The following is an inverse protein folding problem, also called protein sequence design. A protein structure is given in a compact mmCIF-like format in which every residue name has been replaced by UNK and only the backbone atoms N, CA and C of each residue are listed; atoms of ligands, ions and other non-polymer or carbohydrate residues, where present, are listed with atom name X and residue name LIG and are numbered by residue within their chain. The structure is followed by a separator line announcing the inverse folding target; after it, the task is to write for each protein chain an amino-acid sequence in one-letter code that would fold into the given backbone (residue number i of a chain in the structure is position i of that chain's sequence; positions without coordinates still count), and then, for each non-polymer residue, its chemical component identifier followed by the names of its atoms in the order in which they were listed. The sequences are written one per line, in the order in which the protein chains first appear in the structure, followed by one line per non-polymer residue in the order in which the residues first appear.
data_IF_789271220294
#
_entry.id   IF_789271220294
#
_cell.length_a   1.000
_cell.length_b   1.000
_cell.length_c   1.000
_cell.angle_alpha   90.00
_cell.angle_beta   90.00
_cell.angle_gamma   90.00
#
_symmetry.space_group_name_H-M   'P 1'
#
loop_
_entity.id
_entity.type
_entity.pdbx_description
1 polymer ?
#
# COMPACT_ATOMS: atom_id res chain seq x y z
N UNK A 1 14.88 1.10 -37.82
CA UNK A 1 16.71 1.28 -37.40
C UNK A 1 16.18 1.07 -35.83
N UNK A 2 16.88 0.12 -35.09
CA UNK A 2 16.86 -0.62 -33.78
C UNK A 2 17.11 0.62 -32.79
N UNK A 3 16.62 0.68 -31.50
CA UNK A 3 17.41 1.93 -30.72
C UNK A 3 18.54 1.64 -30.44
N UNK A 4 18.85 0.23 -30.36
CA UNK A 4 20.13 -0.72 -29.94
C UNK A 4 21.21 -0.07 -31.01
N UNK A 5 21.16 -0.23 -32.18
CA UNK A 5 22.10 0.99 -33.28
C UNK A 5 22.12 1.87 -33.01
N UNK A 6 21.17 2.86 -33.41
CA UNK A 6 21.07 4.21 -32.51
C UNK A 6 22.34 4.50 -31.87
N UNK A 7 21.73 4.00 -30.13
CA UNK A 7 22.82 4.06 -29.59
C UNK A 7 23.96 3.67 -29.19
N UNK A 8 24.48 2.75 -30.09
CA UNK A 8 25.92 2.18 -30.33
C UNK A 8 26.56 3.10 -31.31
N UNK A 9 25.92 3.61 -32.23
CA UNK A 9 26.27 4.97 -32.91
C UNK A 9 26.58 6.20 -31.92
N UNK A 10 25.66 6.17 -31.49
CA UNK A 10 25.81 7.63 -30.25
C UNK A 10 27.09 7.71 -29.54
N UNK A 11 27.37 6.19 -29.05
CA UNK A 11 28.45 5.74 -28.15
C UNK A 11 29.77 5.99 -28.73
N UNK A 12 29.94 5.76 -29.93
CA UNK A 12 30.81 5.70 -30.81
C UNK A 12 31.61 3.75 -30.74
N UNK A 13 30.53 2.78 -30.44
CA UNK A 13 30.77 1.78 -29.93
C UNK A 13 29.88 0.92 -31.49
N UNK A 14 30.53 -0.44 -31.40
CA UNK A 14 30.11 -1.77 -32.34
C UNK A 14 29.10 -1.83 -31.66
N UNK A 15 28.07 -2.20 -32.57
CA UNK A 15 26.62 -2.93 -32.15
C UNK A 15 27.09 -3.92 -31.64
N UNK A 16 26.86 -4.71 -30.21
CA UNK A 16 27.36 -6.11 -29.75
C UNK A 16 28.34 -6.18 -29.03
N UNK A 17 29.26 -4.98 -28.93
CA UNK A 17 30.52 -4.42 -28.11
C UNK A 17 29.34 -3.66 -26.64
N UNK A 18 29.96 -2.63 -25.95
CA UNK A 18 29.37 -1.80 -25.56
C UNK A 18 27.86 -1.74 -24.84
N UNK A 19 27.12 -1.60 -26.11
CA UNK A 19 25.94 -1.49 -26.90
C UNK A 19 25.35 -2.81 -27.32
N UNK A 20 24.79 -3.79 -26.95
CA UNK A 20 24.07 -5.10 -27.76
C UNK A 20 22.24 -4.96 -27.27
N UNK A 21 22.01 -6.17 -27.98
CA UNK A 21 20.56 -6.28 -28.21
C UNK A 21 20.45 -7.81 -28.28
N UNK A 22 18.97 -8.24 -27.48
CA UNK A 22 18.59 -9.51 -27.46
C UNK A 22 17.09 -9.43 -27.95
N UNK A 23 16.80 -10.06 -29.53
CA UNK A 23 15.31 -10.52 -29.52
C UNK A 23 15.16 -12.08 -29.86
N UNK A 24 14.25 -12.48 -30.33
CA UNK A 24 13.80 -13.62 -30.23
C UNK A 24 14.79 -13.83 -31.71
N UNK A 25 15.10 -15.44 -31.16
CA UNK A 25 16.11 -15.66 -32.08
C UNK A 25 17.55 -15.09 -32.47
N UNK A 26 18.06 -13.89 -31.79
CA UNK A 26 18.77 -13.31 -32.28
C UNK A 26 19.38 -12.37 -31.01
N UNK A 27 20.86 -12.98 -30.92
CA UNK A 27 21.69 -12.14 -29.42
C UNK A 27 22.61 -11.58 -30.04
N UNK A 28 22.84 -10.44 -29.64
CA UNK A 28 24.26 -9.36 -30.26
C UNK A 28 24.49 -8.93 -29.32
N UNK A 29 25.15 -9.50 -27.99
CA UNK A 29 25.68 -9.34 -26.91
C UNK A 29 26.97 -9.91 -26.79
N UNK A 30 27.99 -9.06 -25.76
CA UNK A 30 29.37 -10.23 -25.12
C UNK A 30 29.76 -9.91 -24.05
N UNK A 31 30.94 -10.07 -23.64
CA UNK A 31 31.27 -10.09 -22.07
C UNK A 31 31.30 -8.59 -21.92
N UNK A 32 32.15 -8.13 -22.94
CA UNK A 32 31.85 -6.36 -22.76
C UNK A 32 30.24 -5.48 -22.77
N UNK A 33 29.47 -6.12 -22.94
CA UNK A 33 28.20 -5.45 -23.00
C UNK A 33 27.48 -5.14 -22.14
N UNK A 34 27.90 -3.35 -21.91
CA UNK A 34 27.32 -3.03 -20.76
C UNK A 34 26.04 -2.67 -20.81
N UNK A 35 25.19 -2.58 -22.16
CA UNK A 35 24.06 -1.57 -22.01
C UNK A 35 23.15 -2.52 -23.21
N UNK A 36 22.43 -3.73 -22.77
CA UNK A 36 21.18 -4.60 -23.34
C UNK A 36 20.35 -4.26 -23.20
N UNK A 37 19.37 -3.67 -24.97
CA UNK A 37 18.44 -3.69 -25.53
C UNK A 37 17.54 -5.28 -25.50
N UNK A 38 16.32 -5.72 -25.19
CA UNK A 38 15.81 -6.78 -25.27
C UNK A 38 14.24 -6.26 -25.82
N UNK A 39 13.56 -7.34 -26.47
CA UNK A 39 12.13 -7.18 -26.57
C UNK A 39 11.59 -7.58 -25.18
N UNK A 40 10.31 -7.38 -24.86
CA UNK A 40 9.74 -7.66 -24.03
C UNK A 40 9.54 -9.79 -23.88
N UNK A 41 9.38 -10.06 -25.38
CA UNK A 41 9.32 -11.26 -25.75
C UNK A 41 10.62 -11.95 -25.52
N UNK A 42 11.54 -11.49 -24.73
CA UNK A 42 12.98 -12.31 -24.89
C UNK A 42 13.29 -11.71 -22.94
N UNK A 43 12.52 -11.12 -22.40
CA UNK A 43 13.07 -10.80 -20.77
C UNK A 43 11.68 -11.17 -20.37
N UNK A 44 10.59 -11.96 -20.37
CA UNK A 44 9.29 -12.59 -20.17
C UNK A 44 9.88 -14.41 -20.80
N UNK A 45 10.76 -14.47 -21.61
CA UNK A 45 11.04 -15.95 -21.91
C UNK A 45 11.92 -16.70 -20.56
N UNK A 46 12.29 -15.68 -19.46
CA UNK A 46 12.66 -16.53 -18.77
C UNK A 46 11.66 -17.66 -17.54
N UNK A 47 10.25 -17.26 -17.74
CA UNK A 47 9.35 -17.86 -17.49
C UNK A 47 8.83 -19.26 -18.40
N UNK A 48 9.07 -20.10 -17.30
CA UNK A 48 8.83 -21.89 -17.97
C UNK A 48 7.10 -21.60 -17.79
N UNK A 49 6.73 -22.86 -18.64
CA UNK A 49 5.11 -22.95 -18.92
C UNK A 49 4.81 -23.33 -17.34
N UNK A 50 3.01 -22.44 -17.10
CA UNK A 50 2.65 -23.09 -15.94
C UNK A 50 1.32 -23.72 -16.07
N UNK A 51 1.10 -24.94 -15.86
CA UNK A 51 -0.21 -25.23 -16.14
C UNK A 51 -0.89 -24.90 -15.03
N UNK A 52 -2.44 -24.45 -15.55
CA UNK A 52 -3.30 -23.48 -14.43
C UNK A 52 -4.26 -24.58 -14.64
N UNK A 53 -4.71 -24.71 -13.61
CA UNK A 53 -6.03 -25.22 -12.89
C UNK A 53 -7.23 -24.75 -11.78
N UNK A 54 -8.20 -24.72 -12.48
CA UNK A 54 -9.41 -23.91 -12.41
C UNK A 54 -10.40 -24.74 -11.38
N UNK A 55 -11.20 -24.40 -10.04
CA UNK A 55 -11.84 -25.27 -9.47
C UNK A 55 -13.25 -25.26 -10.03
N UNK A 56 -13.78 -26.05 -10.17
CA UNK A 56 -14.83 -26.76 -10.56
C UNK A 56 -16.26 -25.98 -10.17
N UNK A 57 -16.45 -25.65 -8.79
CA UNK A 57 -17.18 -24.58 -8.32
C UNK A 57 -16.47 -23.81 -7.71
N UNK A 58 -17.40 -22.81 -7.23
CA UNK A 58 -17.16 -21.48 -6.60
C UNK A 58 -17.06 -22.22 -4.99
N UNK A 59 -15.99 -21.48 -4.70
CA UNK A 59 -15.38 -21.99 -3.24
C UNK A 59 -16.00 -20.80 -2.29
N UNK A 60 -16.83 -21.23 -1.15
CA UNK A 60 -17.60 -19.96 -0.07
C UNK A 60 -16.23 -19.68 1.04
N UNK A 61 -15.81 -20.85 1.39
CA UNK A 61 -14.61 -20.38 2.26
C UNK A 61 -12.81 -20.48 1.48
N UNK A 62 -12.48 -19.69 0.58
CA UNK A 62 -11.64 -19.63 -0.13
C UNK A 62 -10.02 -19.92 0.65
N UNK A 63 -10.23 -19.24 2.61
CA UNK A 63 -9.41 -19.82 3.89
C UNK A 63 -8.75 -21.16 3.54
N UNK A 64 -10.24 -22.10 4.01
CA UNK A 64 -10.11 -23.29 3.85
C UNK A 64 -9.82 -24.30 2.69
N UNK A 65 -10.40 -23.49 1.65
CA UNK A 65 -10.03 -24.07 0.02
C UNK A 65 -8.18 -24.20 0.19
N UNK A 66 -7.95 -23.62 -0.02
CA UNK A 66 -6.12 -22.68 0.00
C UNK A 66 -5.62 -23.98 1.01
N UNK A 67 -5.89 -23.86 2.14
CA UNK A 67 -4.97 -25.01 3.16
C UNK A 67 -5.47 -26.42 2.26
N UNK A 68 -6.69 -27.45 2.46
CA UNK A 68 -6.71 -27.85 1.69
C UNK A 68 -6.14 -28.51 0.57
N UNK A 69 -5.88 -27.58 -0.42
CA UNK A 69 -5.28 -27.04 -1.51
C UNK A 69 -3.67 -27.93 -1.94
N UNK A 70 -3.46 -26.81 -0.27
CA UNK A 70 -2.02 -27.15 0.19
C UNK A 70 -1.41 -28.11 0.63
N UNK A 71 -2.55 -28.93 1.06
CA UNK A 71 -1.79 -30.11 1.57
C UNK A 71 -2.25 -31.11 0.38
N UNK A 72 -2.88 -31.58 -0.07
CA UNK A 72 -2.97 -31.95 -1.31
C UNK A 72 -1.67 -31.76 -2.81
N UNK A 73 -1.24 -30.77 -2.56
CA UNK A 73 -0.09 -30.29 -3.59
C UNK A 73 1.40 -31.27 -2.96
N UNK A 74 1.32 -30.66 -1.27
CA UNK A 74 2.28 -31.88 -0.58
C UNK A 74 2.43 -33.02 -0.47
N UNK A 75 1.40 -33.86 -0.52
CA UNK A 75 1.09 -34.79 -0.34
C UNK A 75 1.44 -36.08 -1.87
N UNK A 76 0.59 -35.28 -2.90
CA UNK A 76 0.99 -35.53 -3.90
C UNK A 76 1.20 -35.86 -5.14
N UNK A 77 2.25 -33.92 -5.20
CA UNK A 77 2.74 -33.24 -6.02
C UNK A 77 4.17 -33.61 -5.41
N UNK A 78 5.01 -33.40 -7.01
CA UNK A 78 6.99 -33.49 -6.63
C UNK A 78 7.41 -32.35 -6.18
N UNK A 79 8.55 -32.05 -5.99
CA UNK A 79 9.39 -31.51 -5.18
C UNK A 79 9.05 -29.58 -5.29
N UNK A 80 9.28 -28.55 -4.97
CA UNK A 80 8.98 -27.32 -5.14
C UNK A 80 8.70 -26.58 -3.97
N UNK A 81 8.14 -25.39 -3.71
CA UNK A 81 7.61 -24.51 -2.49
C UNK A 81 6.45 -24.19 -2.92
N UNK A 82 5.45 -23.68 -2.54
CA UNK A 82 3.97 -23.45 -2.54
C UNK A 82 3.95 -22.36 -2.27
N UNK A 83 3.43 -21.23 -3.08
CA UNK A 83 3.14 -19.65 -2.70
C UNK A 83 1.39 -19.66 -2.77
N UNK A 84 1.04 -19.00 -1.23
CA UNK A 84 -0.57 -19.26 -1.55
C UNK A 84 -0.58 -17.47 -1.27
N UNK A 85 -1.74 -17.33 -2.06
CA UNK A 85 -2.09 -15.48 -2.31
C UNK A 85 -3.31 -15.41 -1.28
N UNK A 86 -3.14 -14.39 -0.19
CA UNK A 86 -4.27 -14.04 0.86
C UNK A 86 -4.43 -12.93 0.78
N UNK A 87 -5.52 -12.50 1.57
CA UNK A 87 -6.29 -11.08 1.25
C UNK A 87 -5.60 -9.98 2.12
N UNK A 88 -5.28 -10.62 3.24
CA UNK A 88 -4.38 -9.53 4.56
C UNK A 88 -3.87 -10.17 5.99
N UNK A 89 -3.54 -9.78 6.73
CA UNK A 89 -2.96 -10.35 7.63
C UNK A 89 -3.54 -11.17 8.55
N UNK A 90 -5.10 -11.19 8.92
CA UNK A 90 -5.80 -11.96 9.53
C UNK A 90 -6.27 -13.10 8.78
N UNK A 91 -6.70 -13.10 7.58
CA UNK A 91 -6.47 -14.16 6.50
C UNK A 91 -4.76 -14.94 6.52
N UNK A 92 -4.04 -14.19 6.55
CA UNK A 92 -2.60 -15.14 6.33
C UNK A 92 -2.28 -15.65 7.71
N UNK A 93 -2.85 -15.20 8.59
CA UNK A 93 -2.55 -15.91 10.19
C UNK A 93 -3.53 -16.78 10.73
N UNK A 94 -4.40 -16.92 10.00
CA UNK A 94 -5.13 -18.27 10.08
C UNK A 94 -5.12 -19.07 8.98
N UNK A 95 -4.93 -19.16 8.06
CA UNK A 95 -4.03 -20.48 7.10
C UNK A 95 -2.83 -20.39 7.64
N UNK A 96 -2.04 -20.17 8.37
CA UNK A 96 -0.72 -20.37 8.80
C UNK A 96 -0.41 -21.14 9.91
N UNK A 97 -1.55 -20.68 10.91
CA UNK A 97 -2.70 -21.78 12.20
C UNK A 97 -2.29 -22.86 11.17
N UNK A 98 -3.93 -22.95 10.70
CA UNK A 98 -4.26 -24.17 10.15
C UNK A 98 -3.40 -24.79 9.42
N UNK A 99 -2.45 -24.40 8.54
CA UNK A 99 -1.21 -24.89 7.94
C UNK A 99 -0.56 -25.94 8.82
N UNK A 100 -0.03 -24.94 9.55
CA UNK A 100 0.90 -25.87 10.82
C UNK A 100 0.48 -26.69 11.56
N UNK A 101 -0.99 -26.83 12.08
CA UNK A 101 -1.39 -27.93 12.98
C UNK A 101 -1.53 -29.42 12.12
N UNK A 102 -2.30 -29.13 10.17
CA UNK A 102 -2.11 -29.88 9.53
C UNK A 102 -1.00 -30.70 9.33
N UNK A 103 -0.03 -29.79 9.22
CA UNK A 103 1.65 -30.39 8.79
C UNK A 103 2.43 -30.83 9.51
N UNK A 104 1.90 -31.12 10.80
CA UNK A 104 2.52 -31.47 12.41
C UNK A 104 2.45 -33.39 11.94
N UNK A 105 1.31 -33.70 10.81
CA UNK A 105 0.73 -34.55 10.78
C UNK A 105 1.70 -35.42 9.79
N UNK A 106 2.42 -34.53 9.26
CA UNK A 106 3.24 -35.16 7.59
C UNK A 106 4.83 -35.39 7.98
N UNK A 107 5.63 -36.60 7.80
CA UNK A 107 6.97 -36.56 7.23
C UNK A 107 7.77 -35.60 6.32
N UNK A 108 6.79 -35.16 5.09
CA UNK A 108 7.77 -34.10 4.46
C UNK A 108 7.43 -33.03 4.84
N UNK A 109 9.18 -32.38 3.85
CA UNK A 109 9.07 -30.74 4.52
C UNK A 109 9.41 -29.67 3.40
N UNK A 110 8.10 -29.12 2.83
CA UNK A 110 8.08 -28.23 1.67
C UNK A 110 8.09 -26.69 2.59
N UNK A 111 8.36 -25.66 1.85
CA UNK A 111 7.74 -24.36 2.13
C UNK A 111 7.07 -23.94 1.95
N UNK A 112 5.75 -23.66 2.47
CA UNK A 112 4.52 -22.45 2.15
C UNK A 112 5.11 -21.18 2.89
N UNK A 113 4.67 -20.13 1.68
CA UNK A 113 4.67 -18.98 1.77
C UNK A 113 2.97 -18.36 1.81
N UNK A 114 3.01 -17.38 2.89
CA UNK A 114 1.61 -17.52 2.43
C UNK A 114 1.86 -15.70 2.93
N UNK A 115 0.84 -15.07 1.46
CA UNK A 115 1.49 -13.52 1.22
C UNK A 115 0.20 -12.83 0.75
N UNK A 116 -0.09 -11.34 0.68
CA UNK A 116 -0.46 -10.92 -0.06
C UNK A 116 -0.07 -10.40 -1.24
N UNK A 117 -0.85 -9.18 -2.30
CA UNK A 117 -0.26 -9.17 -3.14
C UNK A 117 1.11 -8.27 -3.71
N UNK A 118 1.48 -8.32 -2.80
CA UNK A 118 3.19 -7.69 -2.54
C UNK A 118 4.25 -8.84 -3.24
N UNK A 119 3.38 -10.01 -3.36
CA UNK A 119 4.22 -11.12 -4.02
C UNK A 119 3.90 -11.41 -5.79
N UNK A 120 2.89 -10.41 -6.16
CA UNK A 120 2.54 -10.68 -7.46
C UNK A 120 3.77 -9.89 -8.37
N UNK A 121 4.31 -8.50 -7.62
CA UNK A 121 4.79 -7.47 -8.49
C UNK A 121 6.47 -7.95 -8.43
N UNK A 122 6.38 -7.44 -6.30
CA UNK A 122 7.31 -6.79 -5.75
C UNK A 122 8.80 -7.42 -5.10
N UNK A 123 8.47 -8.75 -5.58
CA UNK A 123 9.10 -10.36 -4.52
C UNK A 123 9.27 -11.00 -5.03
N UNK A 124 10.60 -11.59 -5.79
CA UNK A 124 11.05 -12.88 -6.04
C UNK A 124 11.45 -13.95 -4.74
N UNK A 125 10.35 -15.12 -4.61
CA UNK A 125 10.94 -15.65 -4.06
C UNK A 125 11.19 -17.21 -4.83
N UNK A 126 12.79 -17.42 -4.64
CA UNK A 126 13.54 -18.44 -5.50
C UNK A 126 12.76 -20.27 -4.72
N UNK A 127 12.50 -20.86 -5.52
CA UNK A 127 11.82 -22.65 -4.99
C UNK A 127 10.68 -22.58 -5.42
N UNK A 128 9.99 -21.58 -5.85
CA UNK A 128 8.40 -21.96 -5.79
C UNK A 128 8.06 -22.62 -7.41
N UNK A 129 7.09 -23.65 -7.32
CA UNK A 129 6.57 -24.18 -8.29
C UNK A 129 5.40 -24.19 -8.23
N UNK A 130 4.39 -24.14 -7.06
CA UNK A 130 3.18 -24.23 -7.25
C UNK A 130 2.72 -22.77 -6.58
N UNK A 131 1.52 -22.50 -7.14
CA UNK A 131 0.97 -21.27 -6.68
C UNK A 131 -0.30 -21.71 -6.38
N UNK A 132 -1.06 -21.15 -5.22
CA UNK A 132 -2.42 -21.01 -4.94
C UNK A 132 -2.90 -19.93 -4.75
N UNK A 133 -3.87 -19.48 -6.53
CA UNK A 133 -4.71 -18.13 -5.90
C UNK A 133 -6.11 -18.55 -5.66
N UNK A 134 -6.49 -17.34 -4.66
CA UNK A 134 -7.80 -17.25 -3.82
C UNK A 134 -8.73 -16.51 -4.95
N UNK A 135 -7.75 -15.48 -5.93
CA UNK A 135 -8.95 -15.00 -6.99
C UNK A 135 -9.26 -13.54 -5.94
N UNK A 136 -8.67 -12.75 -5.01
CA UNK A 136 -9.11 -11.71 -3.94
C UNK A 136 -7.93 -11.31 -3.87
N UNK A 137 -8.01 -9.73 -3.30
CA UNK A 137 -6.91 -8.67 -3.14
C UNK A 137 -7.72 -7.63 -2.11
N UNK A 138 -7.14 -7.13 -1.37
CA UNK A 138 -8.09 -6.01 -0.62
C UNK A 138 -7.32 -4.32 -1.38
N UNK A 139 -8.55 -3.76 -1.80
CA UNK A 139 -8.17 -2.92 -1.94
C UNK A 139 -8.39 -1.44 -1.34
N UNK A 140 -7.66 0.14 -1.59
CA UNK A 140 -8.52 0.78 -0.95
C UNK A 140 -9.12 1.68 -2.11
N UNK A 141 -10.90 1.63 -1.44
CA UNK A 141 -11.49 2.24 -2.18
C UNK A 141 -13.00 3.07 -1.82
N UNK A 142 -12.26 4.69 -2.73
CA UNK A 142 -13.10 5.62 -1.89
C UNK A 142 -14.67 6.04 -2.18
N UNK A 143 -15.65 6.02 -1.06
CA UNK A 143 -16.89 6.25 -1.35
C UNK A 143 -17.06 7.31 -1.23
N UNK A 144 -17.49 7.88 -2.48
CA UNK A 144 -17.92 9.69 -2.53
C UNK A 144 -19.28 10.13 -1.70
N UNK A 145 -20.13 9.49 -1.53
CA UNK A 145 -21.13 9.72 -0.66
C UNK A 145 -20.86 9.81 1.57
N UNK A 146 -19.57 9.10 1.55
CA UNK A 146 -19.26 8.59 2.74
C UNK A 146 -18.02 9.57 3.17
N UNK A 147 -17.11 10.46 1.42
CA UNK A 147 -16.20 10.80 1.69
C UNK A 147 -15.24 10.58 2.38
N UNK A 148 -14.93 9.33 2.37
CA UNK A 148 -14.09 8.30 3.65
C UNK A 148 -13.56 7.37 2.42
N UNK A 149 -12.15 7.10 2.41
CA UNK A 149 -11.84 5.60 1.74
C UNK A 149 -12.17 4.63 2.44
N UNK A 150 -12.38 3.28 2.15
CA UNK A 150 -12.38 1.86 2.91
C UNK A 150 -11.47 1.16 2.39
N UNK A 151 -11.02 0.02 3.05
CA UNK A 151 -10.56 -1.54 2.60
C UNK A 151 -11.25 -2.07 2.47
N UNK A 152 -11.27 -2.32 1.18
CA UNK A 152 -12.39 -3.75 1.03
C UNK A 152 -11.63 -4.86 0.41
N UNK A 153 -11.93 -5.86 0.23
CA UNK A 153 -11.76 -6.97 -0.45
C UNK A 153 -12.35 -7.05 -1.94
N UNK A 154 -12.01 -7.49 -3.13
CA UNK A 154 -12.48 -7.68 -4.32
C UNK A 154 -11.73 -8.64 -5.10
N UNK A 155 -12.48 -9.19 -6.04
CA UNK A 155 -12.18 -10.07 -7.13
C UNK A 155 -10.97 -9.13 -8.12
N UNK A 156 -9.29 -10.03 -7.67
CA UNK A 156 -8.66 -9.66 -8.46
C UNK A 156 -9.09 -9.30 -10.35
N UNK A 157 -7.97 -8.76 -10.74
CA UNK A 157 -8.19 -8.43 -12.70
C UNK A 157 -7.60 -9.69 -12.86
N UNK A 158 -7.96 -10.36 -14.17
CA UNK A 158 -7.19 -11.12 -15.08
C UNK A 158 -5.70 -10.88 -14.87
N UNK A 159 -5.22 -9.61 -15.12
CA UNK A 159 -3.91 -9.76 -15.70
C UNK A 159 -2.78 -10.03 -14.17
N UNK A 160 -3.93 -9.63 -12.82
CA UNK A 160 -3.43 -9.74 -11.68
C UNK A 160 -3.01 -11.35 -11.15
N UNK A 161 -4.25 -12.19 -11.52
CA UNK A 161 -4.38 -13.62 -11.68
C UNK A 161 -3.20 -14.52 -12.45
N UNK A 162 -3.09 -13.53 -13.85
CA UNK A 162 -2.01 -14.33 -14.59
C UNK A 162 -0.37 -13.84 -14.24
N UNK A 163 -0.13 -12.87 -13.21
CA UNK A 163 1.13 -12.52 -12.85
C UNK A 163 1.23 -13.42 -11.62
N UNK A 164 0.36 -13.70 -10.63
CA UNK A 164 0.21 -14.50 -10.00
C UNK A 164 0.44 -15.69 -10.35
N UNK A 165 -0.01 -16.44 -11.21
CA UNK A 165 0.35 -17.38 -12.00
C UNK A 165 1.61 -17.50 -12.33
N UNK A 166 2.14 -16.50 -12.75
CA UNK A 166 3.37 -16.59 -13.22
C UNK A 166 4.65 -16.68 -12.51
N UNK A 167 4.12 -16.61 -11.01
CA UNK A 167 5.14 -16.99 -9.78
C UNK A 167 5.90 -18.55 -9.79
N UNK A 168 4.48 -19.22 -10.37
CA UNK A 168 5.02 -20.59 -10.31
C UNK A 168 6.02 -21.24 -11.66
N UNK A 169 6.06 -19.85 -12.81
CA UNK A 169 7.09 -20.38 -13.19
C UNK A 169 8.72 -19.78 -13.46
N UNK A 170 9.12 -19.39 -12.42
CA UNK A 170 10.42 -18.45 -12.58
C UNK A 170 11.43 -19.62 -12.34
N UNK A 171 10.98 -20.57 -11.83
CA UNK A 171 12.57 -21.75 -11.77
C UNK A 171 12.22 -22.78 -12.54
N UNK A 172 11.40 -23.11 -12.55
CA UNK A 172 10.86 -24.55 -13.66
C UNK A 172 9.81 -24.49 -14.27
N UNK A 173 9.16 -25.68 -14.73
CA UNK A 173 7.44 -25.78 -15.24
C UNK A 173 6.51 -25.88 -13.86
N UNK A 174 5.92 -25.15 -13.53
CA UNK A 174 5.14 -24.83 -12.83
C UNK A 174 3.60 -24.87 -12.44
N UNK A 175 3.14 -25.23 -11.71
CA UNK A 175 1.32 -24.98 -11.71
C UNK A 175 0.28 -24.26 -10.61
N UNK A 176 -0.27 -23.80 -11.04
CA UNK A 176 -1.21 -22.78 -10.34
C UNK A 176 -2.94 -22.90 -10.44
N UNK A 177 -2.92 -23.45 -9.38
CA UNK A 177 -4.05 -23.68 -8.84
C UNK A 177 -4.97 -22.08 -8.39
N UNK A 178 -5.88 -22.19 -9.08
CA UNK A 178 -7.27 -20.81 -8.97
C UNK A 178 -8.29 -21.43 -8.30
N UNK A 179 -8.65 -21.05 -7.03
CA UNK A 179 -9.63 -21.57 -6.07
C UNK A 179 -10.81 -21.18 -7.05
N UNK A 180 -11.05 -20.35 -8.09
CA UNK A 180 -12.42 -19.97 -8.63
C UNK A 180 -12.76 -20.61 -9.94
N UNK A 181 -14.03 -20.55 -10.19
CA UNK A 181 -14.17 -20.90 -11.90
C UNK A 181 -14.15 -20.23 -13.31
N UNK A 182 -13.18 -21.34 -14.29
CA UNK A 182 -12.73 -20.81 -15.45
C UNK A 182 -14.22 -19.63 -16.19
N UNK A 183 -15.18 -19.83 -15.76
CA UNK A 183 -16.67 -18.86 -15.73
C UNK A 183 -15.99 -17.23 -14.92
N UNK A 184 -15.83 -17.37 -13.68
CA UNK A 184 -15.64 -16.26 -12.71
C UNK A 184 -14.17 -15.59 -13.27
N UNK A 185 -13.36 -16.16 -13.92
CA UNK A 185 -11.97 -15.54 -14.54
C UNK A 185 -12.79 -15.01 -15.94
N UNK A 186 -13.47 -15.64 -16.72
CA UNK A 186 -13.75 -14.70 -17.98
C UNK A 186 -14.95 -13.75 -17.99
N UNK A 187 -15.44 -14.27 -16.76
CA UNK A 187 -16.69 -13.46 -17.31
C UNK A 187 -17.05 -12.57 -15.81
N UNK A 188 -16.66 -12.69 -14.51
CA UNK A 188 -16.81 -12.27 -13.16
C UNK A 188 -15.50 -11.12 -13.23
N UNK A 189 -14.51 -11.82 -13.52
CA UNK A 189 -12.86 -10.51 -13.20
C UNK A 189 -13.03 -9.23 -14.00
N UNK A 190 -12.27 -8.38 -14.03
CA UNK A 190 -11.99 -7.77 -14.75
C UNK A 190 -10.95 -7.72 -15.43
N UNK A 191 -10.69 -7.12 -16.52
CA UNK A 191 -9.15 -7.34 -17.68
C UNK A 191 -8.03 -6.91 -17.06
N UNK A 192 -8.08 -5.73 -16.59
CA UNK A 192 -6.78 -5.07 -16.10
C UNK A 192 -7.35 -4.08 -14.70
N UNK A 193 -6.49 -4.43 -13.71
CA UNK A 193 -6.53 -3.40 -12.38
C UNK A 193 -7.01 -1.89 -12.70
N UNK A 194 -8.54 -1.72 -12.12
CA UNK A 194 -8.50 -0.23 -11.99
C UNK A 194 -7.76 0.63 -11.45
N UNK A 195 -7.55 1.81 -12.19
CA UNK A 195 -6.50 2.99 -12.01
C UNK A 195 -6.83 3.75 -10.82
N UNK A 196 -5.18 3.56 -9.94
CA UNK A 196 -5.70 3.99 -8.65
C UNK A 196 -6.68 5.52 -8.16
N UNK A 197 -6.28 6.38 -9.28
CA UNK A 197 -6.99 7.87 -9.47
C UNK A 197 -8.42 7.44 -9.73
N UNK A 198 -8.72 6.23 -10.19
CA UNK A 198 -10.73 6.38 -10.03
C UNK A 198 -10.96 5.53 -8.68
N UNK A 199 -10.14 5.34 -8.08
CA UNK A 199 -10.85 4.87 -6.81
C UNK A 199 -10.18 5.41 -5.37
N UNK A 200 -9.57 6.30 -5.23
CA UNK A 200 -9.38 7.37 -4.54
C UNK A 200 -9.77 8.64 -4.50
N UNK A 201 -9.74 8.78 -2.77
CA UNK A 201 -9.79 10.57 -2.58
C UNK A 201 -9.04 11.84 -3.30
N UNK A 202 -9.56 12.68 -4.63
CA UNK A 202 -8.41 13.23 -4.85
C UNK A 202 -7.66 14.81 -4.34
N UNK A 203 -8.65 14.89 -2.61
CA UNK A 203 -8.18 16.45 -2.48
C UNK A 203 -6.45 16.80 -2.34
N UNK A 204 -5.81 15.88 -1.96
CA UNK A 204 -4.53 16.41 -2.59
C UNK A 204 -4.02 16.02 -3.98
N UNK A 205 -4.71 15.52 -4.90
CA UNK A 205 -4.34 15.53 -6.33
C UNK A 205 -4.53 17.02 -7.01
N UNK A 206 -5.70 17.14 -6.22
CA UNK A 206 -6.57 18.60 -6.87
C UNK A 206 -5.47 19.64 -6.26
N UNK A 207 -5.23 19.44 -4.87
CA UNK A 207 -4.52 21.16 -4.69
C UNK A 207 -3.43 21.03 -5.26
N UNK A 208 -2.80 19.76 -5.54
CA UNK A 208 -1.30 20.29 -6.37
C UNK A 208 -1.58 19.90 -7.76
N UNK A 209 -2.90 19.63 -8.64
CA UNK A 209 -2.98 20.22 -9.82
C UNK A 209 -3.41 21.68 -9.70
N UNK A 210 -3.94 22.39 -8.96
CA UNK A 210 -4.46 23.77 -8.92
C UNK A 210 -3.21 24.37 -8.28
N UNK A 211 -1.92 24.17 -7.87
CA UNK A 211 -0.98 24.61 -7.26
C UNK A 211 0.29 24.54 -8.74
N UNK A 212 -0.22 23.60 -9.54
CA UNK A 212 0.57 24.09 -10.94
C UNK A 212 0.53 24.98 -11.66
N UNK A 213 -1.31 25.39 -11.64
CA UNK A 213 -1.72 26.62 -12.28
C UNK A 213 -2.45 25.86 -13.43
N UNK A 214 -2.90 24.51 -13.04
CA UNK A 214 -4.32 24.13 -14.01
C UNK A 214 -5.78 24.41 -13.91
N UNK A 215 -6.51 25.41 -14.95
CA UNK A 215 -7.68 26.40 -14.50
C UNK A 215 -8.78 25.16 -14.62
N UNK A 216 -8.66 24.31 -15.69
CA UNK A 216 -9.70 23.31 -15.87
C UNK A 216 -9.21 21.79 -15.85
N UNK A 217 -9.63 21.26 -14.46
CA UNK A 217 -9.27 19.81 -14.67
C UNK A 217 -10.15 18.61 -15.32
N UNK A 218 -11.44 19.23 -15.47
CA UNK A 218 -12.07 18.41 -16.55
C UNK A 218 -11.55 17.80 -17.60
N UNK A 219 -10.51 18.89 -18.36
CA UNK A 219 -9.57 19.22 -20.14
C UNK A 219 -8.49 18.17 -19.55
N UNK A 220 -8.06 18.30 -18.37
CA UNK A 220 -6.37 18.26 -18.20
C UNK A 220 -6.63 16.57 -18.82
N UNK A 221 -5.49 15.92 -19.19
CA UNK A 221 -4.98 15.02 -19.87
C UNK A 221 -4.34 13.73 -19.26
N UNK A 222 -5.62 13.09 -18.24
CA UNK A 222 -5.10 12.28 -17.68
C UNK A 222 -4.93 10.84 -18.77
N UNK A 223 -4.16 10.27 -18.34
CA UNK A 223 -4.00 8.83 -19.02
C UNK A 223 -5.38 8.15 -18.43
N UNK A 224 -5.74 7.98 -17.39
CA UNK A 224 -6.86 7.48 -16.82
C UNK A 224 -7.60 7.96 -16.45
N UNK A 225 -8.56 9.51 -16.89
CA UNK A 225 -9.49 10.34 -15.93
C UNK A 225 -10.29 9.63 -14.76
N UNK A 226 -10.14 10.26 -13.95
CA UNK A 226 -11.19 9.79 -12.54
C UNK A 226 -12.57 10.25 -12.98
N UNK A 227 -13.32 9.69 -12.33
CA UNK A 227 -15.19 10.08 -12.47
C UNK A 227 -15.21 11.64 -12.18
N UNK A 228 -16.09 11.86 -12.81
CA UNK A 228 -16.09 13.42 -12.75
C UNK A 228 -16.69 14.21 -11.22
N UNK A 229 -17.58 13.40 -10.93
CA UNK A 229 -17.96 13.38 -9.62
C UNK A 229 -17.22 13.72 -8.64
N UNK A 230 -15.93 12.48 -8.50
CA UNK A 230 -14.65 12.26 -7.90
C UNK A 230 -14.05 13.72 -7.48
N UNK A 231 -14.09 14.34 -9.24
CA UNK A 231 -12.91 15.69 -8.85
C UNK A 231 -13.76 16.45 -8.54
N UNK A 232 -15.20 16.67 -8.51
CA UNK A 232 -16.12 17.49 -8.16
C UNK A 232 -15.96 17.79 -6.43
N UNK A 233 -16.68 16.90 -6.46
CA UNK A 233 -16.26 16.62 -4.61
C UNK A 233 -15.16 17.02 -4.45
N UNK A 234 -14.28 16.80 -4.86
CA UNK A 234 -12.94 17.05 -3.86
C UNK A 234 -12.40 18.64 -3.99
N UNK A 235 -12.84 19.22 -4.91
CA UNK A 235 -12.92 20.71 -5.42
C UNK A 235 -13.93 21.26 -4.12
N UNK A 236 -15.29 20.66 -4.21
CA UNK A 236 -16.06 21.14 -3.13
C UNK A 236 -15.47 20.89 -1.48
N UNK A 237 -15.14 20.09 -1.39
CA UNK A 237 -14.39 19.83 0.31
C UNK A 237 -13.57 21.15 0.15
N UNK A 238 -12.20 21.12 -0.80
CA UNK A 238 -10.88 22.19 -0.38
C UNK A 238 -11.54 23.57 -0.60
N UNK A 239 -12.89 23.51 -1.07
CA UNK A 239 -13.67 25.31 -1.33
C UNK A 239 -14.24 25.48 0.44
N UNK A 240 -14.79 24.39 0.76
CA UNK A 240 -15.29 24.14 2.24
C UNK A 240 -14.11 24.42 3.29
N UNK A 241 -13.13 23.83 2.76
CA UNK A 241 -11.92 24.26 3.63
C UNK A 241 -11.12 25.36 3.53
N UNK A 242 -11.71 25.74 2.67
CA UNK A 242 -11.03 27.52 2.16
C UNK A 242 -9.73 27.31 1.43
N UNK A 243 -9.27 26.46 1.28
CA UNK A 243 -8.15 26.33 0.19
C UNK A 243 -8.29 26.55 -1.35
N UNK A 244 -9.49 26.75 -1.70
CA UNK A 244 -10.37 27.18 -3.09
C UNK A 244 -11.02 28.33 -2.48
N UNK A 245 -10.55 29.24 -3.84
CA UNK A 245 -12.21 30.56 -3.91
C UNK A 245 -13.15 29.84 -4.34
N UNK A 246 -14.02 30.88 -4.85
CA UNK A 246 -15.64 30.63 -5.14
C UNK A 246 -15.54 30.48 -6.70
N UNK A 247 -14.15 30.32 -7.49
CA UNK A 247 -13.39 31.13 -8.85
C UNK A 247 -12.79 29.33 -9.09
N UNK A 248 -12.55 28.12 -7.96
CA UNK A 248 -12.02 27.31 -7.85
C UNK A 248 -10.33 27.74 -8.26
N UNK A 249 -9.63 28.83 -7.62
CA UNK A 249 -8.32 29.01 -7.61
C UNK A 249 -7.88 29.23 -5.95
N UNK A 250 -6.51 28.87 -6.30
CA UNK A 250 -5.91 28.88 -4.56
C UNK A 250 -5.71 30.32 -3.75
N UNK A 251 -6.41 29.82 -2.85
CA UNK A 251 -6.29 31.22 -1.37
C UNK A 251 -4.78 30.86 -0.51
N UNK A 252 -4.53 31.62 0.10
CA UNK A 252 -3.22 31.66 1.02
C UNK A 252 -3.02 30.95 1.51
N UNK A 253 -4.33 29.83 2.28
CA UNK A 253 -4.27 29.15 2.89
C UNK A 253 -3.89 27.57 2.07
N UNK A 254 -4.53 27.84 0.86
CA UNK A 254 -4.13 26.40 -0.05
C UNK A 254 -3.29 26.95 -0.27
N UNK A 255 -2.24 27.42 -0.78
CA UNK A 255 -1.00 27.76 -1.04
C UNK A 255 0.12 27.11 0.14
N UNK A 256 -0.45 27.70 1.59
CA UNK A 256 0.44 26.74 2.40
C UNK A 256 -0.14 25.34 2.50
N UNK A 257 -1.32 25.01 2.14
CA UNK A 257 -1.83 24.10 2.20
C UNK A 257 -0.77 22.79 1.26
N UNK A 258 -0.75 23.28 0.52
CA UNK A 258 0.28 22.24 -0.67
C UNK A 258 2.07 21.40 0.13
N UNK A 259 2.24 23.31 0.72
CA UNK A 259 3.52 22.55 1.16
C UNK A 259 3.69 21.39 2.24
N UNK A 260 2.71 20.97 2.88
CA UNK A 260 2.43 19.87 3.87
C UNK A 260 2.41 18.39 3.32
N UNK A 261 2.98 17.29 3.37
CA UNK A 261 2.74 16.11 2.92
C UNK A 261 1.62 15.40 3.94
N UNK A 262 0.32 16.36 3.70
CA UNK A 262 -0.66 16.08 4.29
C UNK A 262 -2.33 16.26 3.76
N UNK A 263 -2.84 15.02 4.36
CA UNK A 263 -4.52 15.32 3.41
C UNK A 263 -4.66 16.86 3.66
N UNK A 264 -5.60 17.19 3.42
CA UNK A 264 -6.05 18.48 3.24
C UNK A 264 -6.86 19.24 4.93
N UNK A 265 -7.43 18.16 5.36
CA UNK A 265 -7.91 18.21 6.70
C UNK A 265 -6.97 18.44 7.70
N UNK A 266 -6.19 17.55 7.82
CA UNK A 266 -4.88 17.95 8.64
C UNK A 266 -4.32 19.03 8.34
N UNK A 267 -3.79 19.47 7.26
CA UNK A 267 -2.79 20.63 6.78
C UNK A 267 -4.48 21.51 6.99
N UNK A 268 -5.38 22.21 7.18
CA UNK A 268 -6.09 23.04 7.58
C UNK A 268 -5.84 22.86 9.46
N UNK A 269 -6.17 21.63 9.97
CA UNK A 269 -6.25 21.61 11.73
C UNK A 269 -4.96 22.32 11.98
N UNK A 270 -3.40 21.83 11.35
CA UNK A 270 -1.99 22.47 11.66
C UNK A 270 -2.14 23.74 11.27
N UNK A 271 -2.42 24.35 10.22
CA UNK A 271 -2.58 25.79 9.94
C UNK A 271 -3.97 26.75 11.15
N UNK A 272 -4.48 26.13 11.50
CA UNK A 272 -5.72 26.42 12.36
C UNK A 272 -5.15 26.80 13.81
N UNK A 273 -4.40 25.64 14.22
CA UNK A 273 -3.37 25.38 15.56
C UNK A 273 -2.94 27.20 15.75
N UNK A 274 -2.43 28.04 14.39
CA UNK A 274 -1.28 28.84 14.44
C UNK A 274 -2.22 29.91 15.04
N UNK A 275 -3.60 29.51 14.66
CA UNK A 275 -4.71 30.96 14.91
C UNK A 275 -5.18 31.13 16.16
N UNK A 276 -5.46 29.94 16.99
CA UNK A 276 -5.87 29.61 17.80
C UNK A 276 -4.54 29.18 19.27
N UNK A 277 -3.33 29.51 18.53
CA UNK A 277 -2.27 29.56 19.81
C UNK A 277 -1.63 28.39 20.31
N UNK A 278 -2.32 27.64 19.59
CA UNK A 278 -2.30 25.41 19.92
C UNK A 278 -1.77 24.78 18.97
N UNK A 279 -0.36 25.10 18.49
CA UNK A 279 0.28 24.82 17.16
C UNK A 279 1.37 23.54 18.11
N UNK A 280 1.81 23.97 18.87
CA UNK A 280 2.68 22.54 19.35
C UNK A 280 1.79 21.02 19.90
N UNK A 281 0.86 21.32 20.56
CA UNK A 281 -0.19 20.32 20.79
C UNK A 281 -1.22 19.45 19.43
N UNK A 282 -1.24 20.48 18.47
CA UNK A 282 -2.07 20.14 17.00
C UNK A 282 -1.02 19.48 16.23
N UNK A 283 0.31 19.87 15.94
CA UNK A 283 1.54 19.20 15.26
C UNK A 283 1.53 17.97 16.06
N UNK A 284 1.34 17.49 17.47
CA UNK A 284 1.51 15.93 17.71
C UNK A 284 0.42 15.62 17.50
N UNK A 285 -0.68 16.13 18.00
CA UNK A 285 -2.29 15.29 17.39
C UNK A 285 -2.11 14.95 15.11
N UNK A 286 -1.78 15.71 15.05
CA UNK A 286 -1.30 15.72 13.39
C UNK A 286 -0.26 14.68 13.49
N UNK A 287 0.72 14.42 13.73
CA UNK A 287 2.01 13.34 13.58
C UNK A 287 1.28 12.03 14.15
N UNK A 288 0.75 12.16 15.05
CA UNK A 288 -0.08 11.03 16.08
C UNK A 288 -1.18 10.36 15.03
N UNK A 289 -2.13 10.95 13.71
CA UNK A 289 -2.49 10.86 13.39
C UNK A 289 -2.03 10.37 11.72
N UNK A 290 -1.09 10.77 11.53
CA UNK A 290 -0.21 10.39 10.24
C UNK A 290 0.57 8.84 10.35
N UNK A 291 0.10 8.48 11.50
CA UNK A 291 1.16 7.36 11.82
C UNK A 291 -0.04 6.10 11.74
N UNK A 292 0.09 4.68 11.63
CA UNK A 292 -0.97 3.61 12.14
C UNK A 292 -1.41 3.24 13.15
N UNK A 293 -1.97 3.20 13.90
CA UNK A 293 -2.79 2.80 15.69
C UNK A 293 -1.47 2.72 16.48
N UNK A 294 -1.44 3.25 17.64
CA UNK A 294 -0.21 3.05 18.07
C UNK A 294 -0.54 1.99 19.42
N UNK A 295 -1.74 2.13 19.97
CA UNK A 295 -2.27 0.56 20.70
C UNK A 295 -2.40 -0.57 20.14
N UNK A 296 -1.87 -1.50 20.94
CA UNK A 296 -1.42 -3.02 20.68
C UNK A 296 -2.56 -3.13 21.84
N UNK A 297 -3.64 -4.28 20.94
CA UNK A 297 -4.63 -5.20 21.94
C UNK A 297 -4.46 -6.59 21.77
N UNK A 298 -3.05 -7.10 22.59
CA UNK A 298 -3.24 -8.73 22.23
C UNK A 298 -4.07 -9.37 22.13
N UNK A 299 -5.08 -10.31 22.12
CA UNK A 299 -6.20 -11.36 22.09
C UNK A 299 -6.08 -11.72 23.69
N UNK A 300 -4.93 -12.41 24.15
CA UNK A 300 -4.92 -13.08 25.58
C UNK A 300 -4.56 -12.02 26.32
N UNK A 301 -4.15 -10.80 26.40
CA UNK A 301 -4.19 -10.33 27.28
C UNK A 301 -4.61 -8.69 27.28
N UNK A 302 -6.29 -9.19 26.30
CA UNK A 302 -7.13 -7.92 25.96
C UNK A 302 -7.01 -7.07 27.22
N UNK A 303 -7.89 -7.56 28.28
CA UNK A 303 -8.19 -6.61 29.78
C UNK A 303 -6.95 -5.73 30.13
N UNK A 304 -5.84 -6.25 30.15
CA UNK A 304 -4.17 -5.61 30.62
C UNK A 304 -4.09 -4.51 30.01
N UNK A 305 -4.64 -5.00 28.36
CA UNK A 305 -4.59 -3.52 27.74
C UNK A 305 -5.51 -2.10 27.51
N UNK A 306 -6.50 -2.66 27.53
CA UNK A 306 -7.46 -1.78 27.74
C UNK A 306 -7.45 -1.19 29.04
N UNK A 307 -7.00 -1.91 30.24
CA UNK A 307 -6.67 -1.42 31.45
C UNK A 307 -6.03 -0.36 31.25
N UNK A 308 -4.86 -0.59 30.74
CA UNK A 308 -3.44 0.59 30.03
C UNK A 308 -3.92 1.52 29.55
N UNK A 309 -4.86 1.54 28.66
CA UNK A 309 -5.20 2.65 27.55
C UNK A 309 -6.08 3.41 28.36
N UNK A 310 -7.03 2.80 29.79
CA UNK A 310 -7.51 3.52 30.05
C UNK A 310 -7.40 5.11 31.16
N UNK A 311 -5.93 4.58 30.88
CA UNK A 311 -5.00 5.39 31.66
C UNK A 311 -4.54 6.69 31.18
N UNK A 312 -4.63 6.82 29.74
CA UNK A 312 -4.46 7.75 28.36
C UNK A 312 -5.66 8.42 28.17
N UNK A 313 -6.74 7.84 28.57
CA UNK A 313 -8.18 8.07 28.07
C UNK A 313 -8.34 9.82 28.39
N UNK A 314 -8.71 10.48 27.31
CA UNK A 314 -9.42 11.53 27.49
C UNK A 314 -11.06 11.83 27.31
N UNK A 315 -11.78 11.69 28.24
CA UNK A 315 -13.15 11.75 28.06
C UNK A 315 -13.96 12.68 26.61
N UNK A 316 -13.14 13.40 26.74
CA UNK A 316 -13.83 15.05 25.61
C UNK A 316 -13.36 14.54 24.53
N UNK A 317 -11.93 13.74 23.87
CA UNK A 317 -11.75 13.58 22.95
C UNK A 317 -10.72 12.45 23.25
N UNK A 318 -10.55 11.40 21.30
CA UNK A 318 -9.79 10.14 21.11
C UNK A 318 -8.77 11.02 20.84
N UNK A 319 -8.33 11.87 20.16
CA UNK A 319 -7.29 13.08 19.51
C UNK A 319 -6.65 13.71 20.57
N UNK A 320 -6.80 13.89 21.44
CA UNK A 320 -6.58 14.42 23.17
C UNK A 320 -5.66 13.41 23.65
N UNK A 321 -6.79 12.28 23.54
CA UNK A 321 -5.64 11.23 24.04
C UNK A 321 -4.71 10.27 23.00
N UNK A 322 -4.51 11.07 21.99
CA UNK A 322 -3.02 10.26 21.75
C UNK A 322 -2.29 11.79 21.83
N UNK A 323 -2.59 12.53 21.95
CA UNK A 323 -1.69 13.54 22.35
C UNK A 323 -1.40 13.05 24.00
N UNK A 324 -1.92 12.73 24.72
CA UNK A 324 -2.01 12.65 26.02
C UNK A 324 -0.39 11.60 25.99
N UNK A 325 -1.00 10.37 25.06
CA UNK A 325 0.28 9.62 25.11
C UNK A 325 1.44 10.11 24.38
N UNK A 326 1.19 10.48 23.45
CA UNK A 326 2.43 11.16 22.80
C UNK A 326 3.11 12.04 24.15
N UNK A 327 2.77 12.52 25.12
CA UNK A 327 3.45 13.23 26.51
C UNK A 327 3.73 12.70 27.07
N UNK A 328 3.26 11.45 27.72
CA UNK A 328 3.88 10.48 28.57
C UNK A 328 5.12 10.18 27.98
N UNK A 329 4.90 9.17 26.80
CA UNK A 329 5.84 8.49 26.55
C UNK A 329 7.13 9.85 25.95
N UNK A 330 6.93 10.87 26.07
CA UNK A 330 8.05 11.85 26.06
C UNK A 330 8.79 12.16 27.60
N UNK A 331 7.90 12.58 28.66
CA UNK A 331 7.87 12.66 29.97
C UNK A 331 9.01 11.50 30.41
N UNK A 332 8.81 10.05 29.88
CA UNK A 332 9.00 8.53 29.83
C UNK A 332 10.74 8.89 29.02
N UNK A 333 11.17 9.84 28.80
CA UNK A 333 12.63 9.90 27.71
C UNK A 333 12.34 9.48 26.32
N UNK A 334 11.14 8.83 25.74
CA UNK A 334 11.15 8.09 24.61
C UNK A 334 11.30 6.57 24.64
N UNK A 335 11.41 6.09 26.24
CA UNK A 335 11.66 4.57 26.23
C UNK A 335 10.89 3.32 26.15
N UNK A 336 11.54 2.93 24.62
CA UNK A 336 10.69 1.50 24.77
C UNK A 336 10.18 0.92 25.52
N UNK A 337 10.86 0.32 26.58
CA UNK A 337 10.77 -0.74 27.38
C UNK A 337 9.11 -0.18 28.37
N UNK A 338 8.79 1.82 28.50
CA UNK A 338 7.56 1.98 28.93
C UNK A 338 6.79 1.59 27.65
N UNK A 339 6.77 1.68 26.84
CA UNK A 339 5.65 1.39 25.79
C UNK A 339 5.53 -0.15 25.48
N UNK A 340 6.49 -0.89 25.67
CA UNK A 340 5.65 -2.42 25.96
C UNK A 340 4.83 -2.75 27.14
N UNK A 341 5.12 -2.06 28.35
CA UNK A 341 4.25 -2.20 29.70
C UNK A 341 3.32 -1.90 29.91
N UNK A 342 2.87 -0.38 28.64
CA UNK A 342 1.67 0.42 28.09
C UNK A 342 0.84 -0.03 27.31
N UNK A 343 1.59 -1.59 26.85
CA UNK A 343 0.70 -2.16 25.07
C UNK A 343 0.85 -0.80 24.01
N UNK A 344 2.20 -0.13 23.91
CA UNK A 344 1.97 0.70 22.96
C UNK A 344 2.98 -0.05 21.76
N UNK A 345 2.87 0.17 20.56
CA UNK A 345 3.85 0.21 19.53
C UNK A 345 5.05 1.13 19.07
N UNK A 346 6.15 1.23 19.68
CA UNK A 346 7.67 1.74 20.06
C UNK A 346 7.50 1.88 18.44
N UNK A 347 7.55 1.45 17.52
CA UNK A 347 7.64 1.62 16.06
C UNK A 347 6.99 2.92 15.16
N UNK A 348 5.52 2.65 16.23
CA UNK A 348 4.57 3.41 15.56
C UNK A 348 4.99 5.36 16.41
N UNK A 349 4.99 5.10 17.50
CA UNK A 349 5.72 6.25 18.22
C UNK A 349 7.18 6.82 17.80
N UNK A 350 7.68 5.97 17.73
CA UNK A 350 9.25 6.41 16.74
C UNK A 350 8.56 7.53 15.65
N UNK A 351 8.12 6.51 14.69
CA UNK A 351 7.60 7.20 13.68
C UNK A 351 6.94 8.77 13.63
N UNK A 352 6.04 8.51 14.35
CA UNK A 352 5.23 9.97 14.77
C UNK A 352 6.26 10.84 14.82
N UNK A 353 7.39 10.76 16.14
CA UNK A 353 8.38 11.56 16.08
C UNK A 353 9.40 12.35 15.33
N UNK A 354 9.62 11.25 14.18
CA UNK A 354 9.92 11.52 13.07
C UNK A 354 9.23 12.41 12.16
N UNK A 355 7.74 11.97 12.00
CA UNK A 355 6.91 12.97 11.04
C UNK A 355 6.56 14.83 11.68
N UNK A 356 6.70 14.53 13.23
CA UNK A 356 6.23 15.34 13.68
C UNK A 356 7.50 16.78 13.40
N UNK A 357 8.83 15.79 13.69
CA UNK A 357 10.07 16.86 13.73
C UNK A 357 10.19 17.60 12.19
N UNK A 358 9.48 16.56 11.00
CA UNK A 358 9.64 17.13 9.37
C UNK A 358 8.66 18.48 9.23
N UNK A 359 7.30 17.87 10.11
CA UNK A 359 6.13 19.08 9.97
C UNK A 359 7.00 20.14 11.09
N UNK A 360 7.77 20.22 11.28
CA UNK A 360 8.16 21.07 12.44
C UNK A 360 9.10 22.12 11.86
N UNK A 361 9.92 21.52 10.68
CA UNK A 361 11.18 21.86 9.99
C UNK A 361 10.41 22.68 8.72
N UNK A 362 8.79 21.85 8.22
CA UNK A 362 8.25 22.74 7.53
C UNK A 362 7.94 24.32 8.15
N UNK A 363 7.07 23.94 9.11
CA UNK A 363 6.72 25.21 9.82
C UNK A 363 7.44 26.24 10.21
N UNK A 364 8.81 26.01 10.53
CA UNK A 364 10.08 26.86 10.35
C UNK A 364 10.45 27.36 9.50
N UNK A 365 10.51 26.42 8.07
CA UNK A 365 10.59 27.27 6.38
C UNK A 365 9.49 28.05 6.38
N UNK A 366 8.10 27.67 6.82
CA UNK A 366 7.05 29.20 6.21
C UNK A 366 6.42 29.57 7.10
N UNK A 367 8.04 30.06 8.15
CA UNK A 367 8.34 31.20 9.56
C UNK A 367 6.95 31.13 10.49
N UNK A 368 6.34 30.12 10.62
CA UNK A 368 5.26 29.90 11.50
C UNK A 368 5.33 29.47 12.53
N UNK A 369 5.35 30.50 13.73
CA UNK A 369 5.69 30.32 15.56
C UNK A 369 5.19 29.28 16.01
N UNK A 370 5.92 28.63 16.70
CA UNK A 370 5.15 27.62 17.54
C UNK A 370 4.81 28.13 18.61
N UNK A 371 3.73 28.15 19.11
CA UNK A 371 2.48 28.45 19.83
C UNK A 371 1.99 27.23 21.05
N UNK A 372 2.02 27.33 21.90
CA UNK A 372 1.16 26.25 23.06
C UNK A 372 0.52 26.72 23.94
N UNK A 373 -1.15 26.32 24.41
CA UNK A 373 -2.25 26.60 24.87
C UNK A 373 -1.60 26.33 26.30
N UNK A 374 -0.07 25.62 26.48
CA UNK A 374 -0.51 25.19 28.02
C UNK A 374 -1.41 23.85 28.52
N UNK A 375 -2.16 23.18 27.55
CA UNK A 375 -3.21 22.35 27.72
C UNK A 375 -4.18 22.63 28.43
N UNK A 376 -4.62 23.96 27.63
CA UNK A 376 -6.14 24.08 27.96
C UNK A 376 -6.84 23.43 26.83
N UNK A 377 -7.04 22.43 27.30
CA UNK A 377 -8.10 21.09 26.18
C UNK A 377 -9.55 21.39 25.46
N UNK A 378 -10.19 23.25 25.75
CA UNK A 378 -11.00 23.33 25.15
C UNK A 378 -10.62 24.09 24.00
N UNK A 379 -9.28 24.87 23.49
CA UNK A 379 -8.75 25.21 22.48
C UNK A 379 -8.37 24.23 21.20
N UNK A 380 -7.74 23.15 22.03
CA UNK A 380 -7.17 21.95 21.18
C UNK A 380 -8.35 21.40 20.42
#
# INVERSE_FOLDING_TARGET
MSVAKRVSEEMETELGDKVGYAIRFEDVTCSSTIIKYMTDGVLLRRTFPVNILFSKTPCEDYVEAAVKQAMTIHITSGPGDILIFMTGQEEIEATCYALAERMEQLISSRKCIVATNIAETSLTVDGIFYVIDTGYGKMKVYNPRMGMDALQVFPCSRAAADQRAGRAGRTGPGTCYRLFTESAYQNEMLPNPVPEIQRTNLGNVVLLLKSLKVENLLDFDFMDPPPQENILNSMYQLWVLGALNNVGGLTEIGWKMVEFPLDPTLAKMLLMGEKLDCLDEVLTVVSMLSVPSVFFRPKDRAEESDAAREKFFVPESDHLTLLNVYLQWKSNQYRGDWCNDHFLHVKGLRKAREVRSQLLDILKALKIPLTSCHMEWDVV
#
